data_IF_343853717097
#
_entry.id   IF_343853717097
#
_cell.length_a   1.000
_cell.length_b   1.000
_cell.length_c   1.000
_cell.angle_alpha   90.00
_cell.angle_beta   90.00
_cell.angle_gamma   90.00
#
_symmetry.space_group_name_H-M   'P 1'
#
loop_
_entity.id
_entity.type
_entity.pdbx_description
1 polymer ?
#
# COMPACT_ATOMS: atom_id res chain seq x y z
N UNK A 1 -16.93 -3.94 34.40
CA UNK A 1 -15.33 -4.05 33.37
C UNK A 1 -15.80 -3.73 32.37
N UNK A 2 -14.95 -2.55 32.38
CA UNK A 2 -14.96 -1.32 31.10
C UNK A 2 -13.64 -1.48 30.12
N UNK A 3 -14.12 -1.87 28.75
CA UNK A 3 -12.82 -2.16 28.17
C UNK A 3 -12.13 -0.86 28.56
N UNK A 4 -10.76 -0.88 27.70
CA UNK A 4 -9.82 0.36 27.58
C UNK A 4 -10.00 0.71 26.05
N UNK A 5 -11.02 2.04 26.27
CA UNK A 5 -10.97 2.70 24.58
C UNK A 5 -9.19 3.07 24.56
N UNK A 6 -9.05 1.95 23.66
CA UNK A 6 -7.71 2.20 22.65
C UNK A 6 -7.37 3.91 22.38
N UNK A 7 -6.33 4.36 22.34
CA UNK A 7 -6.12 6.15 22.03
C UNK A 7 -5.98 5.90 20.59
N UNK A 8 -7.09 6.01 19.92
CA UNK A 8 -7.85 6.30 18.43
C UNK A 8 -7.16 7.83 18.94
N UNK A 9 -5.85 8.24 17.97
CA UNK A 9 -5.51 9.58 17.56
C UNK A 9 -3.70 9.62 17.92
N UNK A 10 -2.72 9.43 16.64
CA UNK A 10 -1.82 9.88 16.99
C UNK A 10 -0.80 9.73 15.71
N UNK A 11 -1.57 8.88 14.74
CA UNK A 11 -0.70 8.68 13.32
C UNK A 11 -1.61 9.01 11.93
N UNK A 12 -2.82 9.17 12.25
CA UNK A 12 -3.63 9.25 10.90
C UNK A 12 -3.33 9.53 9.41
N UNK A 13 -3.14 8.74 8.61
CA UNK A 13 -2.48 8.79 7.42
C UNK A 13 -3.90 9.62 6.75
N UNK A 14 -2.62 10.83 6.09
CA UNK A 14 -3.40 11.84 5.91
C UNK A 14 -4.02 11.27 4.52
N UNK A 15 -5.63 11.46 4.66
CA UNK A 15 -7.04 11.06 4.09
C UNK A 15 -6.45 10.02 2.80
N UNK A 16 -7.22 9.07 2.49
CA UNK A 16 -7.22 8.08 1.50
C UNK A 16 -6.71 8.44 0.27
N UNK A 17 -7.67 9.51 0.00
CA UNK A 17 -7.02 10.56 -1.34
C UNK A 17 -5.58 10.89 -1.37
N UNK A 18 -5.00 11.62 -0.12
CA UNK A 18 -3.41 12.02 -0.43
C UNK A 18 -2.84 10.97 -0.16
N UNK A 19 -3.14 9.61 0.37
CA UNK A 19 -2.24 8.28 0.48
C UNK A 19 -2.21 8.18 -1.45
N UNK A 20 -3.43 8.22 -1.87
CA UNK A 20 -3.54 7.81 -3.53
C UNK A 20 -2.61 8.77 -4.04
N UNK A 21 -3.03 9.72 -4.24
CA UNK A 21 -2.08 10.77 -5.15
C UNK A 21 -0.95 10.12 -4.80
N UNK A 22 -0.47 10.23 -3.49
CA UNK A 22 1.56 10.06 -3.14
C UNK A 22 1.79 8.56 -3.79
N UNK A 23 0.95 7.75 -4.07
CA UNK A 23 1.35 6.23 -4.58
C UNK A 23 1.22 6.46 -6.22
N UNK A 24 0.65 7.39 -6.64
CA UNK A 24 0.60 7.73 -8.09
C UNK A 24 1.81 8.40 -8.26
N UNK A 25 2.17 9.28 -7.98
CA UNK A 25 3.66 9.99 -7.44
C UNK A 25 4.76 8.96 -7.47
N UNK A 26 4.47 8.29 -6.71
CA UNK A 26 5.78 7.31 -6.59
C UNK A 26 5.74 6.20 -7.79
N UNK A 27 4.38 5.75 -8.41
CA UNK A 27 4.52 4.70 -9.42
C UNK A 27 4.91 5.14 -10.78
N UNK A 28 4.88 6.56 -10.68
CA UNK A 28 4.93 7.17 -12.08
C UNK A 28 6.24 7.66 -12.24
N UNK A 29 7.13 7.86 -11.16
CA UNK A 29 8.53 7.87 -10.74
C UNK A 29 9.46 6.47 -11.34
N UNK A 30 8.84 5.39 -10.71
CA UNK A 30 9.56 4.04 -10.93
C UNK A 30 9.40 4.07 -12.27
N UNK A 31 8.17 4.10 -12.97
CA UNK A 31 8.00 3.83 -14.58
C UNK A 31 9.09 5.15 -15.19
N UNK A 32 9.01 6.21 -15.03
CA UNK A 32 9.92 6.64 -15.34
C UNK A 32 11.43 6.39 -15.98
N UNK A 33 11.76 6.25 -14.46
CA UNK A 33 12.66 5.13 -14.29
C UNK A 33 13.27 3.80 -14.89
N UNK A 34 12.57 3.10 -15.22
CA UNK A 34 12.33 2.13 -15.67
C UNK A 34 12.40 0.95 -14.81
N UNK A 35 12.04 0.99 -13.21
CA UNK A 35 12.42 0.49 -12.03
C UNK A 35 11.27 -0.70 -12.17
N UNK A 36 11.66 -1.91 -12.09
CA UNK A 36 10.71 -2.82 -12.06
C UNK A 36 10.23 -2.87 -10.63
N UNK A 37 8.21 -2.67 -10.79
CA UNK A 37 8.00 -2.37 -9.37
C UNK A 37 7.03 -4.10 -9.15
N UNK A 38 7.22 -5.14 -9.94
CA UNK A 38 6.77 -6.09 -9.35
C UNK A 38 7.77 -7.17 -8.99
N UNK A 39 7.70 -8.29 -7.67
CA UNK A 39 8.34 -8.63 -6.74
C UNK A 39 7.89 -8.69 -5.35
N UNK A 40 8.73 -9.37 -4.87
CA UNK A 40 8.62 -9.65 -3.15
C UNK A 40 9.67 -8.35 -2.45
N UNK A 41 9.15 -7.29 -1.58
CA UNK A 41 9.58 -6.40 -1.19
C UNK A 41 9.41 -6.74 0.25
N UNK A 42 10.65 -7.03 1.13
CA UNK A 42 10.47 -7.17 2.64
C UNK A 42 10.60 -5.80 3.63
N UNK A 43 9.59 -5.56 3.79
CA UNK A 43 9.42 -4.35 4.71
C UNK A 43 9.79 -4.54 6.51
N UNK A 44 10.30 -3.73 6.51
CA UNK A 44 10.75 -3.54 8.50
C UNK A 44 9.71 -2.96 8.92
N UNK A 45 9.29 -3.54 10.08
CA UNK A 45 8.14 -2.73 10.74
C UNK A 45 9.11 -1.54 11.68
N UNK A 46 8.35 -0.43 11.75
CA UNK A 46 9.11 0.23 12.70
C UNK A 46 8.98 -0.17 13.96
N UNK A 47 8.03 -0.58 14.65
CA UNK A 47 7.85 -0.61 15.94
C UNK A 47 7.95 -2.37 16.37
N UNK A 48 8.90 -2.49 17.49
CA UNK A 48 9.55 -3.39 18.12
C UNK A 48 8.79 -4.85 17.91
N UNK A 49 7.20 -4.58 18.28
CA UNK A 49 6.32 -5.88 18.57
C UNK A 49 5.35 -6.08 17.22
N UNK A 50 5.94 -5.25 16.38
CA UNK A 50 5.34 -5.73 14.99
C UNK A 50 6.22 -6.72 14.14
N UNK A 51 5.87 -7.99 14.03
CA UNK A 51 6.99 -8.83 12.98
C UNK A 51 7.30 -7.77 11.46
N UNK A 52 8.42 -8.16 11.04
CA UNK A 52 8.68 -7.17 9.86
C UNK A 52 7.79 -8.37 8.90
N UNK A 53 7.18 -7.88 7.43
CA UNK A 53 6.25 -8.68 6.75
C UNK A 53 6.40 -8.02 5.50
N UNK A 54 6.28 -9.57 4.56
CA UNK A 54 6.89 -8.88 3.25
C UNK A 54 5.75 -8.45 2.29
N UNK A 55 5.76 -7.70 1.18
CA UNK A 55 4.49 -6.92 0.29
C UNK A 55 4.62 -7.41 -1.07
N UNK A 56 4.14 -8.15 -1.70
CA UNK A 56 4.15 -9.11 -2.89
C UNK A 56 3.39 -8.53 -3.74
N UNK A 57 3.66 -7.91 -4.92
CA UNK A 57 3.43 -6.72 -6.07
C UNK A 57 3.56 -7.86 -7.05
N UNK A 58 2.22 -8.32 -7.63
CA UNK A 58 1.91 -8.88 -8.56
C UNK A 58 1.01 -8.26 -9.88
N UNK A 59 1.84 -8.46 -11.28
CA UNK A 59 1.14 -7.95 -12.17
C UNK A 59 -0.71 -8.53 -12.37
N UNK A 60 -1.16 -7.41 -11.79
CA UNK A 60 -2.89 -7.63 -12.17
C UNK A 60 -3.38 -7.70 -13.50
N UNK A 61 -3.51 -8.46 -13.83
CA UNK A 61 -4.23 -8.30 -15.33
C UNK A 61 -5.51 -8.01 -15.34
N UNK A 62 -6.15 -6.56 -15.48
CA UNK A 62 -7.43 -6.30 -15.79
C UNK A 62 -8.29 -7.24 -17.09
N UNK A 63 -8.84 -8.40 -16.47
CA UNK A 63 -9.69 -8.49 -17.51
C UNK A 63 -10.70 -7.50 -17.27
N UNK A 64 -10.69 -7.23 -18.98
CA UNK A 64 -11.58 -5.98 -19.37
C UNK A 64 -13.27 -6.76 -19.24
N UNK A 65 -14.24 -6.49 -18.72
CA UNK A 65 -15.73 -6.60 -19.21
C UNK A 65 -15.47 -7.35 -20.65
N UNK A 66 -15.94 -8.21 -20.73
CA UNK A 66 -16.32 -8.62 -22.34
C UNK A 66 -17.63 -8.12 -22.30
N UNK A 67 -17.75 -6.96 -22.97
CA UNK A 67 -18.69 -6.28 -23.56
C UNK A 67 -19.73 -6.93 -24.48
N UNK A 68 -21.09 -7.67 -23.61
CA UNK A 68 -21.32 -8.54 -24.25
C UNK A 68 -22.38 -7.77 -25.21
N UNK A 69 -23.12 -8.11 -26.21
CA UNK A 69 -23.29 -8.02 -27.58
C UNK A 69 -24.80 -7.93 -27.64
#
# INVERSE_FOLDING_TARGET
>A
MTRPESPDGGDDLTTRKEFDAALERVVSAARDRDVELEGAYNVRSPRHKVPDYTIEIAKQTKQAPEDGD
#
